data_IF_570036953886
#
_entry.id   IF_570036953886
#
_cell.length_a   1.000
_cell.length_b   1.000
_cell.length_c   1.000
_cell.angle_alpha   90.00
_cell.angle_beta   90.00
_cell.angle_gamma   90.00
#
_symmetry.space_group_name_H-M   'P 1'
#
loop_
_entity.id
_entity.type
_entity.pdbx_description
1 polymer ?
#
# COMPACT_ATOMS: atom_id res chain seq x y z
N UNK A 1 -17.32 -2.07 9.81
CA UNK A 1 -15.89 -1.42 10.06
C UNK A 1 -15.53 -1.26 8.93
N UNK A 2 -14.24 -0.24 8.39
CA UNK A 2 -13.31 -0.14 7.31
C UNK A 2 -12.15 -0.85 7.57
N UNK A 3 -12.02 -1.50 6.59
CA UNK A 3 -10.55 -2.58 6.83
C UNK A 3 -9.73 -2.55 5.35
N UNK A 4 -8.40 -2.21 5.60
CA UNK A 4 -7.43 -2.44 4.41
C UNK A 4 -6.35 -3.52 5.00
N UNK A 5 -6.22 -4.59 4.19
CA UNK A 5 -5.46 -5.45 4.48
C UNK A 5 -4.17 -5.81 3.38
N UNK A 6 -3.23 -5.21 3.57
CA UNK A 6 -1.93 -5.02 2.46
C UNK A 6 -1.48 -6.73 2.52
N UNK A 7 -0.94 -7.11 0.92
CA UNK A 7 -0.15 -8.39 0.84
C UNK A 7 0.92 -8.55 2.06
N UNK A 8 1.64 -9.39 2.28
CA UNK A 8 2.92 -9.54 3.00
C UNK A 8 3.72 -8.94 2.48
N UNK A 9 5.22 -8.60 3.72
CA UNK A 9 6.84 -8.67 2.87
C UNK A 9 7.15 -9.46 2.20
N UNK A 10 7.78 -9.18 1.52
CA UNK A 10 8.47 -9.35 0.48
C UNK A 10 9.99 -9.14 0.84
N UNK A 11 10.97 -10.04 -0.13
CA UNK A 11 12.31 -10.16 0.33
C UNK A 11 12.57 -10.00 -1.26
N UNK A 12 13.06 -8.39 -1.78
CA UNK A 12 13.40 -8.79 -3.53
C UNK A 12 15.08 -8.20 -3.60
N UNK A 13 16.05 -8.80 -4.64
CA UNK A 13 17.11 -8.21 -4.95
C UNK A 13 17.29 -6.68 -5.23
N UNK A 14 18.47 -5.90 -5.64
CA UNK A 14 18.22 -4.57 -5.76
C UNK A 14 18.02 -4.72 -7.44
N UNK A 15 17.13 -3.99 -7.58
CA UNK A 15 16.80 -3.78 -9.33
C UNK A 15 15.73 -4.65 -9.02
N UNK A 16 14.92 -5.38 -8.47
CA UNK A 16 13.91 -6.41 -9.01
C UNK A 16 12.59 -5.21 -8.68
N UNK A 17 11.41 -5.62 -9.62
CA UNK A 17 9.89 -4.95 -9.28
C UNK A 17 9.21 -5.33 -8.06
N UNK A 18 9.06 -5.59 -7.53
CA UNK A 18 7.79 -5.53 -6.40
C UNK A 18 6.15 -5.67 -6.73
N UNK A 19 5.53 -6.51 -6.08
CA UNK A 19 4.28 -5.98 -6.57
C UNK A 19 3.41 -5.73 -5.29
N UNK A 20 2.61 -4.69 -5.10
CA UNK A 20 1.80 -4.90 -3.51
C UNK A 20 0.29 -5.26 -4.05
N UNK A 21 -0.37 -5.69 -3.10
CA UNK A 21 -1.55 -5.69 -3.28
C UNK A 21 -2.45 -5.39 -1.74
N UNK A 22 -3.71 -5.10 -1.82
CA UNK A 22 -4.68 -4.23 -0.67
C UNK A 22 -5.91 -4.62 -0.75
N UNK A 23 -6.49 -5.57 0.09
CA UNK A 23 -7.62 -5.76 -0.04
C UNK A 23 -8.57 -4.74 0.55
N UNK A 24 -9.55 -3.60 0.35
CA UNK A 24 -10.92 -3.44 1.07
C UNK A 24 -11.72 -3.78 1.17
N UNK A 25 -12.49 -3.65 2.23
CA UNK A 25 -13.67 -4.70 3.03
C UNK A 25 -14.41 -3.19 3.84
N UNK A 26 -15.86 -3.29 3.61
CA UNK A 26 -16.63 -2.49 4.62
C UNK A 26 -16.75 -1.05 4.07
N UNK A 27 -16.55 -0.59 2.67
CA UNK A 27 -16.59 0.67 1.65
C UNK A 27 -16.42 0.52 0.64
N UNK A 28 -17.52 1.44 -0.29
CA UNK A 28 -17.50 0.99 -1.96
C UNK A 28 -15.67 1.85 -2.19
N UNK A 29 -15.29 0.78 -2.94
CA UNK A 29 -13.76 1.10 -3.20
C UNK A 29 -14.22 2.33 -4.20
N UNK A 30 -15.24 2.55 -5.25
CA UNK A 30 -14.99 3.09 -6.24
C UNK A 30 -15.20 4.75 -5.71
N UNK A 31 -16.14 4.85 -5.03
CA UNK A 31 -16.72 5.97 -3.73
C UNK A 31 -15.07 6.72 -3.30
N UNK A 32 -14.22 6.30 -3.39
CA UNK A 32 -12.51 6.82 -2.37
C UNK A 32 -11.47 6.69 -3.04
N UNK A 33 -10.85 7.63 -3.00
CA UNK A 33 -9.01 7.81 -3.28
C UNK A 33 -8.53 6.60 -2.75
N UNK A 34 -7.56 5.70 -3.12
CA UNK A 34 -6.89 4.61 -2.45
C UNK A 34 -4.92 5.31 -2.53
N UNK A 35 -4.56 5.35 -1.22
CA UNK A 35 -3.54 6.31 -1.01
C UNK A 35 -2.62 5.44 -0.89
N UNK A 36 -1.15 4.93 -1.67
CA UNK A 36 -0.20 4.62 -1.94
C UNK A 36 1.17 5.33 -0.68
N UNK A 37 1.50 4.82 0.40
CA UNK A 37 2.45 5.93 1.45
C UNK A 37 3.60 4.58 2.05
N UNK A 38 5.17 5.19 1.52
CA UNK A 38 6.15 3.70 2.09
C UNK A 38 6.61 4.90 2.90
N UNK A 39 6.66 4.00 4.53
CA UNK A 39 7.81 4.66 5.75
C UNK A 39 9.16 3.78 5.57
N UNK A 40 10.42 4.27 5.62
CA UNK A 40 11.57 3.98 5.67
C UNK A 40 11.71 4.14 7.56
N UNK A 41 12.69 3.09 7.85
CA UNK A 41 13.30 2.98 9.26
C UNK A 41 13.71 4.41 9.41
N UNK A 42 13.27 5.10 10.50
CA UNK A 42 13.68 6.47 10.71
C UNK A 42 13.17 7.77 9.79
N UNK A 43 12.34 7.43 9.51
CA UNK A 43 12.04 8.26 7.83
C UNK A 43 10.43 8.62 8.22
N UNK A 44 10.07 9.55 7.60
CA UNK A 44 8.70 10.13 7.52
C UNK A 44 8.20 9.52 6.96
N UNK A 45 6.79 9.63 6.14
CA UNK A 45 5.79 8.77 5.31
C UNK A 45 6.10 9.58 3.99
N UNK A 46 6.76 8.70 2.91
CA UNK A 46 6.30 9.26 1.57
C UNK A 46 5.41 8.86 0.75
N UNK A 47 4.62 9.87 0.56
CA UNK A 47 4.02 9.30 -0.64
C UNK A 47 4.36 8.55 -2.17
N UNK A 48 3.42 7.51 -2.32
CA UNK A 48 3.86 6.70 -3.70
C UNK A 48 2.99 7.06 -4.65
N UNK A 49 1.69 7.04 -4.59
CA UNK A 49 0.68 7.21 -5.26
C UNK A 49 -1.17 7.49 -4.67
N UNK A 50 -1.36 7.61 -5.73
CA UNK A 50 -2.99 7.71 -5.60
C UNK A 50 -3.67 6.33 -6.92
N UNK A 51 -4.70 5.59 -6.19
CA UNK A 51 -5.42 5.32 -7.35
C UNK A 51 -6.70 5.53 -7.11
#
# INVERSE_FOLDING_TARGET
DVQLQQSGAELVKPGASVKLSCTASGFNIKDTYMHWVKQRPEQGLDWIGRI
#
